data_IF_895930842243
#
_entry.id   IF_895930842243
#
_cell.length_a   1.000
_cell.length_b   1.000
_cell.length_c   1.000
_cell.angle_alpha   90.00
_cell.angle_beta   90.00
_cell.angle_gamma   90.00
#
_symmetry.space_group_name_H-M   'P 1'
#
loop_
_entity.id
_entity.type
_entity.pdbx_description
1 polymer ?
#
# COMPACT_ATOMS: atom_id res chain seq x y z
N UNK A 1 6.95 2.70 -6.98
CA UNK A 1 6.74 3.67 -6.85
C UNK A 1 6.49 4.24 -8.34
N UNK A 2 7.24 3.70 -9.45
CA UNK A 2 6.89 3.55 -10.99
C UNK A 2 5.61 2.77 -11.50
N UNK A 3 5.02 1.78 -10.91
CA UNK A 3 4.41 1.17 -11.45
C UNK A 3 2.88 1.58 -11.89
N UNK A 4 2.52 3.07 -11.32
CA UNK A 4 1.28 3.88 -11.70
C UNK A 4 1.55 4.85 -12.80
N UNK A 5 2.83 4.60 -13.40
CA UNK A 5 3.25 5.56 -14.30
C UNK A 5 3.59 4.29 -15.74
N UNK A 6 3.87 3.72 -15.09
CA UNK A 6 4.38 2.23 -16.02
C UNK A 6 2.81 2.16 -16.94
N UNK A 7 2.30 1.50 -15.89
CA UNK A 7 1.14 1.84 -16.42
C UNK A 7 -0.37 2.13 -17.06
N UNK A 8 -0.30 3.22 -17.03
CA UNK A 8 -0.99 4.63 -17.61
C UNK A 8 -0.23 5.06 -18.88
N UNK A 9 1.03 5.22 -19.12
CA UNK A 9 2.25 5.75 -19.89
C UNK A 9 1.20 7.48 -19.89
N UNK A 10 1.09 8.31 -19.46
CA UNK A 10 0.73 9.49 -19.62
C UNK A 10 1.62 10.32 -20.55
N UNK A 11 1.49 11.08 -22.09
CA UNK A 11 2.07 11.56 -22.67
C UNK A 11 3.31 12.86 -22.10
N UNK A 12 2.36 13.28 -20.92
CA UNK A 12 3.13 14.39 -20.30
C UNK A 12 3.92 13.91 -19.45
N UNK A 13 5.08 14.47 -19.19
CA UNK A 13 6.05 14.37 -17.80
C UNK A 13 5.86 14.74 -17.04
N UNK A 14 5.90 14.08 -15.64
CA UNK A 14 5.77 14.77 -14.23
C UNK A 14 6.85 14.93 -13.40
N UNK A 15 7.46 16.27 -12.77
CA UNK A 15 7.88 15.72 -11.31
C UNK A 15 7.13 15.53 -10.13
N UNK A 16 7.48 14.66 -9.34
CA UNK A 16 6.79 14.04 -8.48
C UNK A 16 7.79 14.72 -7.17
N UNK A 17 6.89 15.66 -6.02
CA UNK A 17 7.27 15.50 -5.00
C UNK A 17 6.48 15.03 -3.77
N UNK A 18 6.45 14.42 -2.81
CA UNK A 18 6.08 13.30 -1.71
C UNK A 18 6.32 13.60 -0.62
N UNK A 19 6.18 14.49 0.77
CA UNK A 19 6.06 13.66 2.01
C UNK A 19 5.15 12.72 2.32
N UNK A 20 6.12 11.71 2.61
CA UNK A 20 5.92 10.42 3.79
C UNK A 20 6.47 10.65 4.75
N UNK A 21 5.29 10.65 6.00
CA UNK A 21 6.11 9.80 7.47
C UNK A 21 5.34 8.54 8.04
N UNK A 22 6.44 8.50 8.62
CA UNK A 22 6.15 7.12 9.17
C UNK A 22 6.14 5.74 8.52
N UNK A 23 5.89 4.56 9.65
CA UNK A 23 6.28 3.18 9.16
C UNK A 23 7.56 3.02 8.51
N UNK A 24 7.83 1.58 7.50
CA UNK A 24 9.37 1.70 6.88
C UNK A 24 8.76 1.56 5.43
N UNK A 25 10.47 1.14 4.84
CA UNK A 25 11.12 1.66 3.25
C UNK A 25 9.35 1.02 2.47
N UNK A 26 9.08 -0.57 2.79
CA UNK A 26 7.92 -0.80 2.11
C UNK A 26 7.09 -0.44 2.20
N UNK A 27 6.00 -0.04 3.11
CA UNK A 27 5.13 0.68 3.39
C UNK A 27 4.82 2.06 2.78
N UNK A 28 6.59 2.92 2.84
CA UNK A 28 5.83 4.06 1.99
C UNK A 28 6.43 3.73 0.64
N UNK A 29 6.54 3.14 0.16
CA UNK A 29 6.88 2.72 -1.46
C UNK A 29 5.23 2.51 -1.95
N UNK A 30 4.51 1.80 -0.83
CA UNK A 30 3.21 1.23 -1.60
C UNK A 30 2.37 2.53 -1.15
N UNK A 31 2.32 3.17 -0.12
CA UNK A 31 1.93 4.83 0.31
C UNK A 31 1.93 5.61 -0.93
N UNK A 32 3.58 5.71 -1.45
CA UNK A 32 3.27 6.45 -2.50
C UNK A 32 2.58 6.27 -3.82
N UNK A 33 2.74 4.57 -4.26
CA UNK A 33 2.38 4.29 -5.35
C UNK A 33 0.73 4.59 -5.05
N UNK A 34 -0.20 4.57 -3.88
CA UNK A 34 -1.41 4.84 -3.77
C UNK A 34 -1.97 6.10 -3.98
N UNK A 35 -0.96 7.25 -3.13
CA UNK A 35 -1.18 8.48 -3.90
C UNK A 35 -0.97 8.85 -4.83
N UNK A 36 0.11 8.16 -5.79
CA UNK A 36 0.19 8.55 -7.38
C UNK A 36 -1.01 8.31 -8.22
N UNK A 37 -1.72 6.73 -7.91
CA UNK A 37 -2.68 6.15 -8.54
C UNK A 37 -3.74 7.57 -8.46
N UNK A 38 -4.13 8.07 -6.98
CA UNK A 38 -5.12 8.58 -6.99
C UNK A 38 -4.77 9.78 -7.38
N UNK A 39 -3.79 11.33 -7.61
CA UNK A 39 -3.35 12.23 -7.86
C UNK A 39 -3.55 11.88 -9.88
N UNK A 40 -2.89 10.89 -10.33
CA UNK A 40 -4.00 10.57 -11.64
C UNK A 40 -5.10 10.04 -12.05
N UNK A 41 -5.76 9.83 -11.23
CA UNK A 41 -7.42 9.96 -11.42
C UNK A 41 -8.10 11.69 -11.33
N UNK A 42 -7.09 12.20 -10.81
CA UNK A 42 -7.58 13.76 -10.44
C UNK A 42 -7.31 14.62 -11.69
N UNK A 43 -6.01 14.13 -12.47
CA UNK A 43 -5.61 14.89 -13.94
C UNK A 43 -6.66 14.20 -14.79
N UNK A 44 -6.83 12.65 -14.87
CA UNK A 44 -7.48 12.05 -16.02
C UNK A 44 -8.62 11.22 -15.38
N UNK A 45 -9.71 10.93 -15.78
CA UNK A 45 -10.93 10.04 -15.07
C UNK A 45 -10.98 8.94 -16.02
N UNK A 46 -10.07 9.00 -17.12
CA UNK A 46 -9.97 8.15 -18.03
C UNK A 46 -9.36 6.51 -17.62
N UNK A 47 -8.28 6.94 -16.50
CA UNK A 47 -7.16 6.62 -16.55
C UNK A 47 -7.58 5.33 -15.43
N UNK A 48 -8.97 5.73 -14.61
CA UNK A 48 -9.04 4.83 -13.75
C UNK A 48 -9.72 3.52 -13.95
N UNK A 49 -10.18 3.23 -14.90
CA UNK A 49 -9.94 1.58 -15.58
C UNK A 49 -9.04 0.85 -15.55
N UNK A 50 -7.74 1.94 -15.91
CA UNK A 50 -6.77 1.07 -16.13
C UNK A 50 -5.82 1.31 -15.29
N UNK A 51 -5.92 2.10 -14.14
CA UNK A 51 -5.77 1.38 -12.69
C UNK A 51 -6.38 1.00 -11.39
N UNK A 52 -8.04 0.55 -12.03
CA UNK A 52 -8.85 -0.35 -11.02
C UNK A 52 -8.24 -1.33 -10.99
N UNK A 53 -7.75 -2.24 -12.30
CA UNK A 53 -7.63 -3.84 -13.01
C UNK A 53 -6.20 -4.27 -11.86
N UNK A 54 -4.97 -3.36 -11.62
CA UNK A 54 -3.90 -4.00 -11.25
C UNK A 54 -4.07 -3.81 -9.74
N UNK A 55 -5.52 -3.05 -8.98
CA UNK A 55 -5.54 -3.01 -7.10
C UNK A 55 -5.00 -1.75 -7.29
N UNK A 56 -4.45 -0.87 -7.86
CA UNK A 56 -3.90 0.18 -6.92
C UNK A 56 -4.37 1.46 -6.48
N UNK A 57 -6.12 1.44 -6.56
CA UNK A 57 -6.64 2.06 -5.71
C UNK A 57 -7.43 1.82 -4.56
N UNK A 58 -6.85 0.41 -4.45
CA UNK A 58 -7.44 -0.29 -3.54
C UNK A 58 -6.54 0.16 -2.07
N UNK A 59 -7.23 0.82 -0.73
CA UNK A 59 -5.82 0.76 0.18
C UNK A 59 -5.74 -0.48 0.71
N UNK A 60 -4.62 -1.00 1.17
CA UNK A 60 -4.52 -1.98 2.04
C UNK A 60 -4.57 -2.24 3.08
N UNK A 61 -6.29 -2.69 3.52
CA UNK A 61 -6.34 -2.67 5.53
C UNK A 61 -5.61 -3.30 6.30
N UNK A 62 -4.48 -4.32 5.30
CA UNK A 62 -4.01 -5.10 6.33
C UNK A 62 -2.96 -4.37 7.72
N UNK A 63 -2.87 -4.82 9.00
CA UNK A 63 -2.33 -4.09 9.69
C UNK A 63 -1.55 -5.29 10.58
N UNK A 64 -0.52 -4.87 11.58
CA UNK A 64 0.31 -6.21 12.11
C UNK A 64 -0.82 -6.49 13.50
N UNK A 65 -1.19 -7.25 13.26
CA UNK A 65 -2.06 -7.71 14.38
C UNK A 65 -1.24 -7.92 15.86
N UNK A 66 -2.14 -7.20 16.68
CA UNK A 66 -1.48 -7.41 18.31
C UNK A 66 -1.12 -8.18 18.97
N UNK A 67 -0.21 -8.13 19.62
CA UNK A 67 0.14 -9.29 21.04
C UNK A 67 -1.40 -9.24 21.42
N UNK A 68 -1.50 -10.49 21.48
CA UNK A 68 -2.77 -11.22 22.90
C UNK A 68 -2.25 -11.65 24.20
N UNK A 69 -2.86 -11.63 25.25
CA UNK A 69 -2.35 -11.73 26.33
C UNK A 69 -1.88 -13.42 26.54
N UNK A 70 -1.17 -13.86 27.44
CA UNK A 70 -0.97 -15.42 27.82
C UNK A 70 -0.68 -15.90 25.92
N UNK A 71 -0.32 -15.21 24.88
CA UNK A 71 0.33 -15.92 23.88
C UNK A 71 1.81 -15.18 24.17
N UNK A 72 2.41 -15.72 23.39
CA UNK A 72 3.79 -15.22 22.85
C UNK A 72 4.10 -14.13 22.12
N UNK A 73 3.40 -14.41 20.66
CA UNK A 73 2.90 -13.48 19.64
C UNK A 73 1.71 -13.23 19.62
N UNK A 74 1.09 -12.75 18.62
CA UNK A 74 -0.04 -12.35 17.96
C UNK A 74 -1.44 -13.51 18.14
N UNK A 75 -0.71 -14.88 17.58
CA UNK A 75 -1.24 -16.17 17.44
C UNK A 75 -0.41 -17.24 18.41
N UNK A 76 1.01 -17.24 18.61
CA UNK A 76 1.54 -18.30 19.15
C UNK A 76 1.28 -18.35 20.62
N UNK A 77 0.77 -19.78 20.83
CA UNK A 77 1.01 -20.47 22.12
C UNK A 77 1.73 -20.74 22.92
N UNK A 78 2.09 -20.39 24.09
CA UNK A 78 3.29 -21.62 24.53
C UNK A 78 3.24 -23.05 24.10
N UNK A 79 3.96 -24.13 24.29
CA UNK A 79 3.65 -25.15 24.15
C UNK A 79 3.15 -25.79 25.70
N UNK A 80 2.18 -26.42 24.85
CA UNK A 80 1.54 -27.39 26.49
C UNK A 80 2.04 -28.59 26.46
N UNK A 81 2.16 -28.84 28.21
CA UNK A 81 2.89 -30.31 28.34
C UNK A 81 1.51 -30.40 29.75
N UNK A 82 1.13 -31.98 29.44
CA UNK A 82 0.07 -32.62 29.95
C UNK A 82 0.70 -33.00 31.54
N UNK A 83 2.15 -33.51 31.43
CA UNK A 83 3.22 -33.92 32.29
C UNK A 83 4.38 -33.29 32.04
#
# INVERSE_FOLDING_TARGET
>A
AEDAFRKTRPETRFSVTALIKGGGIHSQSEALRHGLSRALIQFDQELRKKLKKPGFLKRDPRVKERRKFGLKKARRAPQWAKR
#
